data_IF_162274511220
#
_entry.id   IF_162274511220
#
_cell.length_a   1.000
_cell.length_b   1.000
_cell.length_c   1.000
_cell.angle_alpha   90.00
_cell.angle_beta   90.00
_cell.angle_gamma   90.00
#
_symmetry.space_group_name_H-M   'P 1'
#
loop_
_entity.id
_entity.type
_entity.pdbx_description
1 polymer ?
#
# COMPACT_ATOMS: atom_id res chain seq x y z
N UNK A 1 32.66 1.18 -5.95
CA UNK A 1 32.47 0.47 -4.76
C UNK A 1 32.18 1.06 -3.30
N UNK A 2 31.06 0.95 -2.95
CA UNK A 2 30.47 2.37 -1.67
C UNK A 2 31.01 1.35 -0.29
N UNK A 3 31.97 2.20 0.43
CA UNK A 3 32.21 1.70 1.85
C UNK A 3 31.29 1.56 2.34
N UNK A 4 30.83 0.65 3.17
CA UNK A 4 30.05 0.23 4.25
C UNK A 4 30.41 1.48 5.23
N UNK A 5 30.07 2.19 5.87
CA UNK A 5 30.79 3.16 6.87
C UNK A 5 30.31 2.30 8.16
N UNK A 6 30.94 2.47 9.49
CA UNK A 6 31.26 1.30 10.56
C UNK A 6 29.69 2.69 11.03
N UNK A 7 29.12 1.53 12.12
CA UNK A 7 28.10 2.02 12.75
C UNK A 7 28.46 2.80 14.07
N UNK A 8 27.68 3.89 14.22
CA UNK A 8 28.31 4.62 15.30
C UNK A 8 27.27 4.22 16.84
N UNK A 9 27.33 5.21 17.66
CA UNK A 9 26.71 5.20 19.03
C UNK A 9 24.99 5.38 18.86
N UNK A 10 24.97 5.88 18.26
CA UNK A 10 23.17 6.03 17.61
C UNK A 10 22.34 5.03 17.10
N UNK A 11 23.49 4.05 15.84
CA UNK A 11 23.09 2.76 15.54
C UNK A 11 22.62 1.97 16.64
N UNK A 12 23.44 2.04 17.80
CA UNK A 12 23.06 0.74 18.92
C UNK A 12 21.52 1.18 19.24
N UNK A 13 21.19 2.43 19.50
CA UNK A 13 19.32 2.66 19.63
C UNK A 13 19.01 2.17 18.81
N UNK A 14 19.28 2.53 17.34
CA UNK A 14 18.14 1.84 16.28
C UNK A 14 17.87 0.11 16.28
N UNK A 15 17.87 -0.64 16.77
CA UNK A 15 17.66 -2.07 17.03
C UNK A 15 15.55 -2.18 17.27
N UNK A 16 15.27 -2.95 16.52
CA UNK A 16 13.80 -3.11 16.28
C UNK A 16 13.38 -3.54 18.15
N UNK A 17 12.39 -2.76 18.25
CA UNK A 17 11.67 -3.73 19.54
C UNK A 17 11.35 -5.04 19.82
N UNK A 18 11.27 -5.97 20.89
CA UNK A 18 10.91 -6.79 21.21
C UNK A 18 9.80 -7.51 20.44
N UNK A 19 8.90 -6.71 20.19
CA UNK A 19 7.12 -7.23 19.57
C UNK A 19 8.03 -6.94 17.76
N UNK A 20 8.63 -6.05 17.34
CA UNK A 20 9.11 -5.94 16.08
C UNK A 20 9.77 -7.29 15.57
N UNK A 21 10.94 -8.01 16.72
CA UNK A 21 11.35 -9.28 16.54
C UNK A 21 10.93 -10.47 16.73
N UNK A 22 9.80 -10.34 17.41
CA UNK A 22 8.34 -11.62 17.58
C UNK A 22 7.96 -12.04 15.99
N UNK A 23 7.76 -10.44 15.45
CA UNK A 23 6.83 -10.79 14.37
C UNK A 23 7.66 -11.07 13.26
N UNK A 24 9.19 -10.30 13.36
CA UNK A 24 10.37 -10.72 12.11
C UNK A 24 10.53 -12.40 12.29
N UNK A 25 10.26 -13.09 13.65
CA UNK A 25 9.96 -14.48 13.96
C UNK A 25 8.90 -15.53 13.08
N UNK A 26 7.64 -14.47 13.35
CA UNK A 26 6.47 -15.47 12.76
C UNK A 26 6.50 -15.09 11.35
N UNK A 27 7.13 -14.48 10.54
CA UNK A 27 7.06 -14.18 9.18
C UNK A 27 7.92 -14.87 8.49
N UNK A 28 8.67 -15.22 9.23
CA UNK A 28 9.70 -16.10 8.64
C UNK A 28 9.09 -17.82 8.93
N UNK A 29 8.39 -18.07 9.88
CA UNK A 29 7.96 -19.17 10.38
C UNK A 29 6.61 -19.29 9.50
N UNK A 30 6.05 -18.42 8.86
CA UNK A 30 4.73 -18.29 8.05
C UNK A 30 5.14 -18.98 6.94
N UNK A 31 3.70 -19.34 6.34
CA UNK A 31 3.27 -19.90 5.01
C UNK A 31 3.77 -19.43 3.74
N UNK A 32 3.68 -17.89 4.03
CA UNK A 32 3.88 -17.08 2.86
C UNK A 32 5.21 -17.09 2.46
N UNK A 33 6.22 -17.03 2.89
CA UNK A 33 7.86 -16.97 2.41
C UNK A 33 7.45 -18.16 1.50
N UNK A 34 7.56 -19.63 1.50
CA UNK A 34 6.99 -20.84 1.13
C UNK A 34 6.09 -20.94 -0.52
N UNK A 35 5.11 -19.84 -0.03
CA UNK A 35 4.06 -19.71 -0.92
C UNK A 35 4.83 -18.80 -2.08
N UNK A 36 5.49 -17.91 -1.80
CA UNK A 36 6.36 -16.82 -2.54
C UNK A 36 7.55 -17.31 -3.32
N UNK A 37 8.02 -19.05 -2.72
CA UNK A 37 9.14 -19.24 -3.22
C UNK A 37 9.54 -20.28 -4.84
N UNK A 38 8.15 -20.12 -5.57
CA UNK A 38 7.99 -20.23 -6.81
C UNK A 38 6.99 -20.01 -7.41
N UNK A 39 6.47 -19.75 -8.90
CA UNK A 39 5.68 -19.85 -9.22
C UNK A 39 4.58 -20.57 -8.89
N UNK A 40 4.55 -21.99 -9.10
CA UNK A 40 3.74 -22.99 -8.79
C UNK A 40 2.95 -22.87 -7.11
N UNK A 41 3.95 -22.28 -6.44
CA UNK A 41 3.14 -21.87 -4.77
C UNK A 41 2.34 -20.77 -5.12
N UNK A 42 2.49 -20.10 -5.88
CA UNK A 42 1.52 -18.69 -5.92
C UNK A 42 0.07 -19.57 -6.81
N UNK A 43 0.52 -20.27 -7.96
CA UNK A 43 -0.80 -20.85 -8.76
C UNK A 43 -1.30 -21.38 -8.01
N UNK A 44 -0.94 -22.97 -6.94
CA UNK A 44 -1.42 -22.96 -6.01
C UNK A 44 -2.03 -22.69 -4.74
N UNK A 45 -1.36 -20.88 -4.29
CA UNK A 45 -2.51 -19.92 -3.48
C UNK A 45 -3.55 -19.67 -3.98
N UNK A 46 -3.73 -19.38 -5.36
CA UNK A 46 -4.28 -18.70 -6.20
C UNK A 46 -5.94 -19.69 -6.19
N UNK A 47 -5.75 -20.99 -7.31
CA UNK A 47 -6.32 -22.26 -6.95
C UNK A 47 -7.04 -22.27 -5.46
N UNK A 48 -6.60 -22.22 -4.59
CA UNK A 48 -7.18 -22.67 -3.13
C UNK A 48 -7.77 -21.22 -2.65
N UNK A 49 -7.29 -20.12 -2.93
CA UNK A 49 -8.11 -19.00 -2.59
C UNK A 49 -9.87 -19.02 -3.57
N UNK A 50 -9.86 -19.03 -4.96
CA UNK A 50 -10.73 -19.66 -5.32
C UNK A 50 -11.58 -20.02 -5.22
N UNK A 51 -11.18 -21.11 -4.67
CA UNK A 51 -12.34 -22.53 -4.10
C UNK A 51 -12.54 -22.27 -2.92
N UNK A 52 -12.09 -21.13 -2.09
CA UNK A 52 -12.45 -20.57 -0.47
C UNK A 52 -13.28 -19.67 -0.82
N UNK A 53 -13.10 -18.46 -1.90
CA UNK A 53 -13.38 -17.07 -2.44
C UNK A 53 -15.19 -17.62 -1.11
N UNK A 54 -15.09 -15.83 -0.75
CA UNK A 54 -16.67 -15.37 -0.03
C UNK A 54 -16.40 -14.20 -0.35
N UNK A 55 -17.65 -13.46 -0.50
CA UNK A 55 -17.96 -12.23 -0.41
C UNK A 55 -17.47 -11.44 0.62
N UNK A 56 -16.40 -10.32 0.87
CA UNK A 56 -15.66 -9.43 1.43
C UNK A 56 -16.97 -9.11 2.73
N UNK A 57 -16.99 -9.02 3.89
CA UNK A 57 -17.50 -8.39 4.64
C UNK A 57 -17.20 -7.76 5.84
N UNK A 58 -17.63 -6.49 6.25
CA UNK A 58 -16.79 -5.57 7.01
C UNK A 58 -17.13 -5.92 8.22
N UNK A 59 -16.19 -6.94 9.31
CA UNK A 59 -15.72 -6.99 10.56
C UNK A 59 -16.98 -5.98 11.54
N UNK A 60 -17.67 -6.61 12.50
CA UNK A 60 -18.59 -6.45 13.23
C UNK A 60 -17.90 -5.37 14.60
N UNK A 61 -16.41 -4.89 14.24
CA UNK A 61 -16.11 -4.34 15.18
C UNK A 61 -15.64 -2.96 14.67
N UNK A 62 -16.11 -2.77 13.42
CA UNK A 62 -16.11 -1.53 12.61
C UNK A 62 -17.52 -0.84 12.79
N UNK A 63 -18.55 -1.63 12.41
CA UNK A 63 -20.00 -1.33 12.82
C UNK A 63 -19.82 -0.53 13.82
N UNK A 64 -19.35 -0.57 15.17
CA UNK A 64 -19.10 -0.37 16.71
C UNK A 64 -18.73 1.03 16.73
N UNK A 65 -18.15 1.27 15.87
CA UNK A 65 -17.79 2.50 15.57
C UNK A 65 -17.93 3.75 14.95
N UNK A 66 -18.35 3.38 13.50
CA UNK A 66 -18.63 3.63 12.17
C UNK A 66 -20.42 3.01 11.27
N UNK A 67 -21.02 4.13 10.35
CA UNK A 67 -21.59 3.51 9.64
C UNK A 67 -21.04 3.23 8.35
N UNK A 68 -21.82 2.29 8.03
CA UNK A 68 -20.95 1.64 6.93
C UNK A 68 -22.12 1.28 5.59
N UNK A 69 -22.03 1.61 4.23
CA UNK A 69 -22.34 1.24 3.19
C UNK A 69 -21.49 0.94 2.42
N UNK A 70 -22.19 0.03 1.10
CA UNK A 70 -21.32 -0.34 0.23
C UNK A 70 -22.11 -0.01 -1.44
N UNK A 71 -21.20 0.63 -2.41
CA UNK A 71 -21.88 1.16 -3.82
C UNK A 71 -21.29 -0.03 -4.36
N UNK A 72 -21.30 -0.38 -5.95
CA UNK A 72 -20.36 -0.79 -6.69
C UNK A 72 -19.96 0.21 -7.72
N UNK A 73 -18.46 0.36 -7.62
CA UNK A 73 -18.42 1.21 -8.88
C UNK A 73 -17.72 0.16 -10.12
N UNK A 74 -18.27 0.13 -11.21
CA UNK A 74 -17.91 -0.60 -12.22
C UNK A 74 -18.45 -2.57 -11.26
N UNK A 75 -17.13 -3.61 -10.89
CA UNK A 75 -17.76 -4.93 -10.30
C UNK A 75 -16.91 -4.53 -9.34
N UNK A 76 -16.37 -3.65 -8.49
CA UNK A 76 -16.26 -3.45 -7.36
C UNK A 76 -17.22 -3.23 -6.32
N UNK A 77 -16.88 -3.84 -5.86
CA UNK A 77 -17.94 -3.53 -4.29
C UNK A 77 -16.92 -2.57 -3.47
N UNK A 78 -17.18 -1.17 -3.15
CA UNK A 78 -16.68 -0.09 -2.18
C UNK A 78 -17.12 0.38 -1.03
N UNK A 79 -16.47 -0.12 0.10
CA UNK A 79 -17.15 0.18 1.02
C UNK A 79 -16.90 1.89 1.75
N UNK A 80 -18.11 2.01 2.09
CA UNK A 80 -17.48 3.77 2.56
C UNK A 80 -17.84 3.77 4.22
N UNK A 81 -17.10 4.09 5.12
CA UNK A 81 -17.37 3.83 6.50
C UNK A 81 -17.16 5.04 7.35
N UNK A 82 -17.96 5.66 7.34
CA UNK A 82 -18.45 6.73 8.35
C UNK A 82 -18.14 6.29 9.44
N UNK A 83 -17.41 7.62 9.99
CA UNK A 83 -17.41 7.51 11.96
C UNK A 83 -18.54 8.33 12.24
N UNK A 84 -19.53 7.18 13.17
CA UNK A 84 -20.47 7.94 13.25
C UNK A 84 -21.00 8.90 14.67
N UNK A 85 -19.70 9.36 15.24
CA UNK A 85 -19.82 10.35 16.70
C UNK A 85 -19.68 11.69 16.19
N UNK A 86 -19.06 11.92 15.01
CA UNK A 86 -18.66 13.24 14.21
C UNK A 86 -18.38 13.19 13.12
N UNK A 87 -19.00 14.33 12.40
CA UNK A 87 -18.89 15.05 10.90
C UNK A 87 -17.62 14.48 10.24
N UNK A 88 -17.37 13.46 9.28
CA UNK A 88 -16.08 13.37 8.03
C UNK A 88 -15.81 14.45 7.80
N UNK A 89 -14.42 14.99 8.19
CA UNK A 89 -13.98 16.36 7.78
C UNK A 89 -12.82 15.83 6.86
N UNK A 90 -12.56 14.79 6.64
CA UNK A 90 -11.43 13.94 5.67
C UNK A 90 -12.11 12.82 4.87
N UNK A 91 -11.84 12.82 4.43
CA UNK A 91 -11.98 11.39 3.42
C UNK A 91 -10.60 10.50 2.78
N UNK A 92 -10.36 9.43 3.43
CA UNK A 92 -8.90 8.40 2.64
C UNK A 92 -9.71 7.16 2.27
N UNK A 93 -9.41 7.55 0.90
CA UNK A 93 -9.21 6.51 -0.03
C UNK A 93 -8.30 5.56 -0.17
N UNK A 94 -8.59 3.75 0.75
CA UNK A 94 -7.48 3.60 1.15
C UNK A 94 -7.61 2.18 0.32
N UNK A 95 -6.39 1.52 -0.90
CA UNK A 95 -6.44 0.87 -1.55
C UNK A 95 -5.58 -0.51 -0.65
N UNK A 96 -5.95 -1.59 -0.41
CA UNK A 96 -5.39 -2.37 0.35
C UNK A 96 -4.14 -3.33 -0.48
N UNK A 97 -3.59 -3.67 0.60
CA UNK A 97 -2.02 -4.60 0.61
C UNK A 97 -2.76 -5.99 -0.44
N UNK A 98 -1.93 -7.03 -0.82
CA UNK A 98 -1.84 -8.43 -0.92
C UNK A 98 -1.54 -8.79 -2.16
N UNK A 99 -0.59 -8.00 -2.73
CA UNK A 99 0.07 -8.87 -4.10
C UNK A 99 -1.00 -9.16 -5.17
N UNK A 100 -2.00 -7.92 -5.19
CA UNK A 100 -2.86 -8.48 -5.98
C UNK A 100 -3.36 -9.53 -6.12
N UNK A 101 -3.08 -10.89 -5.56
CA UNK A 101 -3.86 -12.22 -4.82
C UNK A 101 -4.00 -12.41 -3.79
N UNK A 102 -3.95 -11.68 -2.77
CA UNK A 102 -4.71 -11.33 -1.53
C UNK A 102 -5.76 -10.53 -1.12
N UNK A 103 -6.87 -10.97 -0.65
CA UNK A 103 -8.38 -10.33 -0.17
C UNK A 103 -7.72 -9.30 0.90
N UNK A 104 -8.74 -8.37 1.16
CA UNK A 104 -8.74 -7.50 2.25
C UNK A 104 -8.87 -8.70 3.84
N UNK A 105 -8.22 -8.46 4.57
CA UNK A 105 -8.06 -8.80 5.90
C UNK A 105 -8.25 -8.11 7.32
N UNK A 106 -8.06 -8.49 8.62
CA UNK A 106 -8.52 -8.04 9.62
C UNK A 106 -7.89 -6.89 9.91
N UNK A 107 -6.41 -6.95 10.00
CA UNK A 107 -6.08 -5.17 10.51
C UNK A 107 -5.85 -4.03 9.18
N UNK A 108 -6.56 -4.69 7.94
CA UNK A 108 -6.69 -3.62 7.05
C UNK A 108 -8.04 -2.88 7.38
N UNK A 109 -9.26 -3.57 7.74
CA UNK A 109 -10.35 -3.32 8.65
C UNK A 109 -10.27 -2.09 10.26
N UNK A 110 -9.29 -3.15 10.68
CA UNK A 110 -8.72 -2.39 12.30
C UNK A 110 -7.49 -1.14 11.84
N UNK A 111 -7.05 -0.92 10.65
CA UNK A 111 -6.52 0.18 10.48
C UNK A 111 -7.63 1.65 10.19
N UNK A 112 -8.49 1.00 9.16
CA UNK A 112 -9.54 2.01 8.88
C UNK A 112 -10.30 2.70 10.21
N UNK A 113 -10.44 1.64 11.19
CA UNK A 113 -11.15 1.81 12.32
C UNK A 113 -10.20 2.88 13.08
N UNK A 114 -9.14 2.81 13.39
CA UNK A 114 -8.24 3.29 13.18
C UNK A 114 -8.24 4.86 13.53
N UNK A 115 -8.41 5.49 11.75
CA UNK A 115 -8.61 6.88 10.95
C UNK A 115 -9.85 6.87 11.27
N UNK A 116 -10.84 6.58 11.17
CA UNK A 116 -12.37 7.04 11.74
C UNK A 116 -12.37 7.67 12.66
N UNK A 117 -11.67 6.95 13.79
CA UNK A 117 -11.37 6.83 15.58
C UNK A 117 -11.08 8.25 15.81
N UNK A 118 -9.76 8.46 14.86
CA UNK A 118 -8.41 9.26 15.09
C UNK A 118 -8.68 10.87 14.23
N UNK A 119 -8.73 10.68 12.87
CA UNK A 119 -8.72 11.74 11.89
C UNK A 119 -10.15 12.16 11.96
N UNK A 120 -11.20 11.73 12.25
CA UNK A 120 -12.58 11.38 11.59
C UNK A 120 -12.64 11.58 10.49
N UNK A 121 -11.84 10.84 9.68
CA UNK A 121 -12.05 10.47 8.11
C UNK A 121 -13.55 9.51 8.09
N UNK A 122 -13.96 9.82 6.27
CA UNK A 122 -14.39 8.82 6.16
C UNK A 122 -13.73 7.65 5.33
N UNK A 123 -13.93 7.04 5.71
CA UNK A 123 -12.68 6.13 4.64
C UNK A 123 -13.64 5.03 3.66
N UNK A 124 -12.95 5.08 2.52
CA UNK A 124 -12.95 4.62 1.14
C UNK A 124 -12.30 3.61 0.95
N UNK A 125 -12.84 1.88 0.94
CA UNK A 125 -11.91 0.99 0.92
C UNK A 125 -12.89 0.01 -0.25
N UNK A 126 -12.61 0.10 -1.78
CA UNK A 126 -12.38 -0.63 -3.03
C UNK A 126 -11.95 -2.04 -2.81
N UNK A 127 -13.27 -3.02 -2.91
CA UNK A 127 -12.64 -4.63 -2.96
C UNK A 127 -12.17 -5.12 -4.30
N UNK A 128 -10.94 -4.51 -4.79
CA UNK A 128 -10.79 -4.78 -6.12
C UNK A 128 -10.79 -6.38 -6.74
N UNK A 129 -11.22 -6.52 -7.22
CA UNK A 129 -11.07 -7.88 -8.02
C UNK A 129 -9.44 -8.61 -8.13
N UNK A 130 -9.10 -9.74 -7.66
CA UNK A 130 -7.66 -10.24 -7.34
C UNK A 130 -7.48 -11.07 -9.10
N UNK A 131 -6.23 -11.17 -9.32
CA UNK A 131 -5.79 -11.93 -9.96
C UNK A 131 -6.21 -13.10 -10.30
N UNK A 132 -6.46 -14.15 -10.97
CA UNK A 132 -6.57 -13.70 -12.45
C UNK A 132 -8.12 -13.57 -12.71
N UNK A 133 -8.60 -13.08 -11.64
CA UNK A 133 -10.00 -12.19 -12.83
C UNK A 133 -9.85 -10.75 -13.18
N UNK A 134 -8.73 -10.17 -12.45
CA UNK A 134 -8.66 -8.71 -13.16
C UNK A 134 -7.16 -8.58 -12.73
N UNK A 135 -6.91 -7.18 -14.14
CA UNK A 135 -5.05 -7.10 -14.42
C UNK A 135 -5.07 -5.48 -14.60
N UNK A 136 -3.93 -5.21 -14.80
CA UNK A 136 -3.50 -4.08 -14.43
C UNK A 136 -4.47 -2.63 -15.05
N UNK A 137 -4.62 -3.25 -16.23
CA UNK A 137 -5.56 -1.69 -17.33
C UNK A 137 -7.04 -1.75 -16.20
N UNK A 138 -7.76 -2.70 -16.24
CA UNK A 138 -9.27 -2.47 -15.67
C UNK A 138 -8.75 -2.21 -14.40
N UNK A 139 -7.90 -2.53 -13.54
CA UNK A 139 -7.73 -2.32 -11.93
C UNK A 139 -7.24 -0.94 -12.12
N UNK A 140 -6.08 -0.01 -12.52
CA UNK A 140 -5.90 1.04 -12.85
C UNK A 140 -7.17 1.76 -13.23
N UNK A 141 -7.85 1.65 -14.13
CA UNK A 141 -8.58 2.49 -14.51
C UNK A 141 -10.26 2.59 -13.58
N UNK A 142 -10.37 1.81 -13.23
CA UNK A 142 -11.35 1.84 -12.09
C UNK A 142 -11.26 2.45 -11.14
N UNK A 143 -9.90 1.66 -9.86
CA UNK A 143 -9.35 2.62 -8.88
C UNK A 143 -9.07 4.47 -9.38
N UNK A 144 -8.81 4.54 -10.58
CA UNK A 144 -9.02 6.38 -10.61
C UNK A 144 -10.18 6.54 -10.94
N UNK A 145 -11.55 6.10 -11.56
CA UNK A 145 -12.68 6.06 -11.10
C UNK A 145 -12.91 6.27 -10.11
N UNK A 146 -13.19 5.06 -9.12
CA UNK A 146 -13.09 5.41 -7.38
C UNK A 146 -12.60 7.06 -6.20
N UNK A 147 -11.38 7.03 -6.93
CA UNK A 147 -10.81 8.39 -6.62
C UNK A 147 -11.54 9.27 -6.89
N UNK A 148 -11.73 9.69 -8.12
CA UNK A 148 -12.20 10.82 -9.10
C UNK A 148 -13.55 11.04 -8.69
N UNK A 149 -14.66 9.72 -8.50
CA UNK A 149 -16.00 9.87 -7.83
C UNK A 149 -15.70 10.27 -6.36
N UNK A 150 -14.97 10.12 -5.52
CA UNK A 150 -14.34 10.34 -4.23
C UNK A 150 -14.03 11.80 -3.73
N UNK A 151 -13.37 12.50 -4.63
CA UNK A 151 -12.75 13.89 -4.53
C UNK A 151 -13.98 14.60 -5.78
N UNK A 152 -14.89 14.60 -6.60
CA UNK A 152 -16.14 14.88 -6.87
C UNK A 152 -17.11 15.02 -5.76
N UNK A 153 -17.16 14.31 -4.63
CA UNK A 153 -18.03 14.49 -3.53
C UNK A 153 -17.92 14.91 -2.34
N UNK A 154 -16.21 15.02 -2.26
CA UNK A 154 -16.35 15.28 -1.06
C UNK A 154 -15.07 16.12 -0.95
N UNK A 155 -14.54 16.96 -2.42
CA UNK A 155 -13.36 18.05 -2.65
C UNK A 155 -11.99 17.22 -2.81
N UNK A 156 -10.98 17.87 -3.51
CA UNK A 156 -9.92 17.58 -3.76
C UNK A 156 -9.18 17.81 -2.36
N UNK A 157 -9.21 18.69 -1.73
CA UNK A 157 -8.31 19.63 -0.31
C UNK A 157 -8.99 18.38 0.97
N UNK A 158 -9.64 17.90 0.57
CA UNK A 158 -10.46 16.72 1.58
C UNK A 158 -9.66 15.48 1.38
N UNK A 159 -9.87 15.07 0.68
CA UNK A 159 -9.31 13.68 0.49
C UNK A 159 -7.83 13.43 -0.34
N UNK A 160 -7.59 12.26 0.78
CA UNK A 160 -5.95 11.44 0.68
C UNK A 160 -6.67 10.07 0.03
N UNK A 161 -5.64 9.56 -1.05
CA UNK A 161 -4.74 8.69 -1.63
C UNK A 161 -4.46 7.79 -0.27
N UNK A 162 -4.41 6.81 -0.38
CA UNK A 162 -3.66 5.61 0.80
C UNK A 162 -3.59 3.86 0.12
N UNK A 163 -2.45 3.72 0.18
CA UNK A 163 -2.49 2.62 -0.18
C UNK A 163 -1.04 1.76 0.92
N UNK A 164 -1.29 0.26 0.67
CA UNK A 164 -0.26 -0.84 1.63
C UNK A 164 0.34 -1.43 0.16
N UNK A 165 1.47 -1.98 0.20
CA UNK A 165 1.95 -2.76 -0.79
C UNK A 165 1.71 -2.49 -2.09
N UNK A 166 1.38 -3.50 -2.64
CA UNK A 166 0.08 -3.62 -4.02
C UNK A 166 -0.24 -2.43 -4.19
N UNK A 167 -1.28 -2.61 -2.85
CA UNK A 167 -2.50 -1.11 -3.07
C UNK A 167 -2.03 0.16 -3.18
N UNK A 168 -0.61 0.56 -2.78
CA UNK A 168 0.45 1.77 -2.80
C UNK A 168 0.46 2.03 -3.91
N UNK A 169 1.00 1.13 -4.66
CA UNK A 169 1.12 0.82 -6.22
C UNK A 169 -0.08 1.53 -6.69
N UNK A 170 -1.29 0.73 -6.62
CA UNK A 170 -2.52 0.82 -7.24
C UNK A 170 -2.92 2.29 -7.29
N UNK A 171 -2.86 2.89 -5.68
CA UNK A 171 -2.78 4.10 -5.56
C UNK A 171 -2.36 5.15 -6.37
N UNK A 172 -1.17 4.73 -6.05
CA UNK A 172 -0.30 5.99 -7.21
C UNK A 172 -0.40 5.61 -8.64
N UNK A 173 -0.83 4.73 -8.84
CA UNK A 173 -0.69 4.38 -10.64
C UNK A 173 -2.19 5.31 -10.95
N UNK A 174 -3.10 4.72 -10.10
CA UNK A 174 -4.99 5.79 -9.82
C UNK A 174 -4.33 7.40 -9.48
N UNK A 175 -3.79 7.78 -8.86
CA UNK A 175 -3.26 9.58 -9.15
C UNK A 175 -2.67 9.60 -10.27
N UNK A 176 -1.39 9.05 -10.83
CA UNK A 176 -1.04 9.22 -12.19
C UNK A 176 -2.07 9.39 -13.15
N UNK A 177 -2.84 8.24 -13.50
CA UNK A 177 -4.29 8.42 -14.52
C UNK A 177 -5.11 9.66 -14.45
N UNK A 178 -4.94 10.15 -12.78
CA UNK A 178 -5.94 11.56 -12.46
C UNK A 178 -4.79 12.32 -13.64
N UNK A 179 -3.49 12.55 -12.87
CA UNK A 179 -2.85 13.43 -13.27
C UNK A 179 -2.63 13.53 -15.08
N UNK A 180 -2.50 12.45 -15.88
CA UNK A 180 -2.36 12.61 -16.98
C UNK A 180 -3.22 13.45 -17.73
N UNK A 181 -4.86 13.26 -16.89
CA UNK A 181 -5.91 13.19 -17.35
C UNK A 181 -6.29 14.81 -17.12
N UNK A 182 -5.57 15.63 -16.81
CA UNK A 182 -5.42 16.90 -16.21
C UNK A 182 -7.09 17.23 -15.31
N UNK A 183 -7.53 15.49 -14.42
CA UNK A 183 -8.16 15.93 -13.45
C UNK A 183 -8.01 16.17 -12.13
N UNK A 184 -9.00 16.92 -11.31
CA UNK A 184 -8.33 17.22 -9.84
C UNK A 184 -7.75 15.80 -9.04
N UNK A 185 -6.42 16.44 -8.15
CA UNK A 185 -5.94 15.51 -7.82
C UNK A 185 -6.29 15.20 -6.44
N UNK A 186 -5.89 14.41 -5.24
CA UNK A 186 -6.38 14.50 -3.54
C UNK A 186 -5.08 15.15 -3.38
N UNK A 187 -5.26 15.57 -1.98
CA UNK A 187 -4.48 16.68 -1.26
C UNK A 187 -3.40 15.86 -1.15
N UNK A 188 -3.00 14.43 -0.86
CA UNK A 188 -1.97 13.74 -0.46
C UNK A 188 -2.24 12.42 -1.01
N UNK A 189 -1.18 11.90 -1.22
CA UNK A 189 -0.83 10.16 -1.64
C UNK A 189 0.01 9.81 -0.37
N UNK A 190 -0.16 8.86 0.52
CA UNK A 190 0.10 7.91 1.37
C UNK A 190 0.03 6.96 0.60
N UNK A 191 2.18 5.93 0.94
CA UNK A 191 2.39 4.98 0.26
C UNK A 191 3.14 4.39 1.89
N UNK A 192 2.57 3.19 1.98
CA UNK A 192 3.08 2.32 3.01
C UNK A 192 3.71 0.84 2.25
N UNK A 193 4.91 1.00 2.43
CA UNK A 193 5.99 -0.41 1.92
C UNK A 193 5.48 -0.14 0.23
N UNK A 194 5.67 0.73 -0.72
CA UNK A 194 5.13 0.72 -1.85
C UNK A 194 5.63 -0.42 -2.69
N UNK A 195 5.40 -1.03 -3.58
CA UNK A 195 5.60 -1.87 -4.43
C UNK A 195 5.39 -1.48 -5.51
N UNK A 196 6.34 -0.93 -6.12
CA UNK A 196 6.62 0.03 -7.91
C UNK A 196 7.11 -0.12 -8.89
N UNK A 197 7.88 -1.30 -8.47
CA UNK A 197 8.46 -2.14 -10.06
C UNK A 197 8.10 -3.17 -9.97
N UNK A 198 7.60 -4.01 -10.75
CA UNK A 198 6.81 -5.27 -10.71
C UNK A 198 7.88 -5.97 -11.77
N UNK A 199 9.01 -4.98 -12.21
CA UNK A 199 10.06 -6.27 -13.07
C UNK A 199 10.67 -6.61 -12.28
N UNK A 200 10.89 -5.82 -10.68
CA UNK A 200 12.47 -6.64 -9.98
C UNK A 200 13.54 -6.09 -10.50
N UNK A 201 13.67 -5.14 -11.35
CA UNK A 201 14.77 -4.85 -11.76
C UNK A 201 15.86 -4.07 -11.23
N UNK A 202 15.94 -3.33 -10.26
CA UNK A 202 16.81 -2.76 -8.90
C UNK A 202 18.29 -3.11 -9.01
N UNK A 203 19.04 -3.09 -9.19
CA UNK A 203 20.39 -3.88 -9.16
C UNK A 203 20.81 -4.20 -7.73
N UNK A 204 20.02 -3.29 -6.61
CA UNK A 204 20.32 -3.98 -5.15
C UNK A 204 19.55 -4.58 -4.34
N UNK A 205 18.02 -4.74 -5.07
CA UNK A 205 17.53 -5.94 -4.91
C UNK A 205 18.17 -7.10 -4.03
N UNK A 206 19.09 -7.75 -4.84
CA UNK A 206 19.55 -8.78 -4.13
C UNK A 206 19.63 -8.87 -2.57
N UNK A 207 20.26 -7.96 -2.37
CA UNK A 207 20.71 -7.36 -1.06
C UNK A 207 19.31 -7.32 0.03
N UNK A 208 18.56 -7.17 -0.80
CA UNK A 208 17.02 -6.50 0.46
C UNK A 208 16.43 -7.74 0.23
N UNK A 209 16.56 -8.44 -0.56
CA UNK A 209 15.66 -10.03 -0.86
C UNK A 209 16.00 -10.62 0.68
N UNK A 210 17.39 -10.89 0.42
CA UNK A 210 17.82 -11.78 2.22
C UNK A 210 17.81 -11.33 3.32
N UNK A 211 17.51 -9.78 3.28
CA UNK A 211 17.02 -9.67 4.44
C UNK A 211 15.33 -9.33 5.30
N UNK A 212 15.07 -8.99 4.04
CA UNK A 212 13.35 -9.15 3.73
C UNK A 212 12.96 -10.53 4.54
N UNK A 213 11.62 -10.50 5.55
CA UNK A 213 11.75 -11.42 6.01
C UNK A 213 9.92 -12.75 5.38
N UNK A 214 9.68 -11.75 4.60
CA UNK A 214 8.21 -11.64 4.52
C UNK A 214 8.05 -12.02 2.51
N UNK A 215 9.20 -11.81 1.85
CA UNK A 215 8.69 -11.38 -0.03
C UNK A 215 10.05 -12.66 0.10
N UNK A 216 9.46 -13.21 -1.32
CA UNK A 216 10.32 -14.28 -2.09
C UNK A 216 10.37 -13.58 -3.74
N UNK A 217 11.96 -13.13 -4.58
CA UNK A 217 11.15 -13.21 -6.02
C UNK A 217 11.05 -13.75 -6.21
N UNK A 218 10.54 -14.84 -6.78
CA UNK A 218 10.57 -15.99 -7.75
C UNK A 218 9.05 -15.79 -7.49
N UNK A 219 8.16 -16.11 -6.51
CA UNK A 219 6.56 -15.77 -6.34
C UNK A 219 6.07 -14.34 -6.84
N UNK A 220 7.05 -13.31 -6.19
CA UNK A 220 6.91 -12.03 -7.11
C UNK A 220 6.79 -11.77 -8.43
N UNK A 221 7.92 -12.34 -8.95
CA UNK A 221 7.98 -11.88 -10.60
C UNK A 221 6.88 -13.11 -10.80
N UNK A 222 5.84 -13.78 -10.69
CA UNK A 222 5.20 -13.98 -11.19
C UNK A 222 3.66 -13.52 -10.80
N UNK A 223 3.86 -13.01 -9.68
CA UNK A 223 2.41 -12.07 -9.50
C UNK A 223 2.40 -11.19 -10.45
N UNK A 224 3.66 -10.35 -10.91
CA UNK A 224 3.89 -9.14 -11.37
C UNK A 224 3.63 -9.49 -13.10
N UNK A 225 4.02 -10.73 -13.25
CA UNK A 225 3.47 -10.95 -14.90
C UNK A 225 1.93 -11.26 -14.77
N UNK A 226 1.52 -11.87 -13.93
CA UNK A 226 0.04 -12.12 -13.92
C UNK A 226 -0.88 -11.18 -14.04
N UNK A 227 -0.34 -9.94 -12.90
CA UNK A 227 -1.10 -8.54 -12.77
C UNK A 227 -1.06 -8.21 -14.23
N UNK A 228 0.32 -7.75 -14.33
CA UNK A 228 0.35 -7.28 -15.98
C UNK A 228 0.09 -7.85 -17.21
N UNK A 229 -0.81 -8.95 -17.48
CA UNK A 229 -1.43 -9.76 -18.12
C UNK A 229 -0.58 -9.45 -19.63
N UNK A 230 -1.19 -8.85 -20.67
CA UNK A 230 -0.73 -8.37 -21.52
C UNK A 230 0.54 -7.33 -21.90
N UNK A 231 0.52 -6.65 -20.93
CA UNK A 231 1.16 -5.49 -20.49
C UNK A 231 2.61 -6.16 -20.12
N UNK A 232 3.84 -4.67 -20.94
CA UNK A 232 5.20 -5.11 -20.26
C UNK A 232 5.41 -5.03 -18.57
N UNK A 233 5.90 -5.41 -18.13
CA UNK A 233 5.83 -5.20 -16.00
C UNK A 233 6.24 -4.22 -15.72
N UNK A 234 6.91 -3.45 -16.88
CA UNK A 234 7.18 -2.06 -16.50
C UNK A 234 6.42 -0.71 -17.10
N UNK A 235 5.33 -1.32 -17.74
CA UNK A 235 4.30 -0.08 -18.09
C UNK A 235 3.77 0.81 -16.88
N UNK A 236 3.61 1.75 -16.75
CA UNK A 236 3.54 2.78 -15.85
C UNK A 236 2.60 2.51 -14.90
N UNK A 237 1.22 1.43 -15.95
CA UNK A 237 0.29 1.11 -15.54
C UNK A 237 0.29 0.05 -14.73
N UNK A 238 1.11 -0.64 -15.13
CA UNK A 238 1.64 -1.84 -14.21
C UNK A 238 2.68 -1.76 -12.69
N UNK A 239 3.52 -0.97 -12.90
CA UNK A 239 4.81 -0.44 -12.76
C UNK A 239 5.18 1.23 -12.47
N UNK A 240 4.00 1.51 -11.63
CA UNK A 240 4.08 3.29 -11.67
C UNK A 240 4.96 3.95 -10.67
N UNK A 241 6.35 2.99 -10.67
CA UNK A 241 7.62 3.78 -10.36
C UNK A 241 8.15 4.74 -12.13
N UNK A 242 7.24 3.66 -12.83
CA UNK A 242 8.26 4.27 -14.28
C UNK A 242 7.06 5.33 -14.68
N UNK A 243 5.89 5.91 -14.57
CA UNK A 243 4.69 6.96 -14.46
C UNK A 243 5.54 8.08 -14.18
N UNK A 244 4.87 8.82 -14.27
CA UNK A 244 4.34 10.38 -14.29
C UNK A 244 4.52 10.65 -12.53
N UNK A 245 5.76 11.67 -12.33
CA UNK A 245 6.19 12.08 -11.13
C UNK A 245 6.15 13.73 -10.91
N UNK A 246 6.80 14.11 -11.26
CA UNK A 246 6.25 15.61 -12.19
C UNK A 246 5.12 15.91 -11.64
N UNK A 247 4.31 16.82 -10.91
CA UNK A 247 2.93 16.83 -10.54
C UNK A 247 2.15 16.35 -10.17
N UNK A 248 2.74 15.34 -9.13
CA UNK A 248 1.67 14.38 -8.13
C UNK A 248 2.05 15.43 -7.03
N UNK A 249 0.79 15.20 -5.96
CA UNK A 249 0.45 15.59 -4.88
C UNK A 249 1.59 15.19 -4.02
N UNK A 250 1.69 16.08 -2.84
CA UNK A 250 2.60 15.61 -1.60
C UNK A 250 2.19 14.68 -1.50
N UNK A 251 3.80 13.67 -1.29
CA UNK A 251 3.70 12.53 -1.01
C UNK A 251 3.82 12.48 0.71
N UNK A 252 3.79 11.19 1.16
CA UNK A 252 3.96 10.72 2.38
C UNK A 252 4.32 8.92 2.48
N UNK A 253 6.09 8.90 2.43
CA UNK A 253 6.04 7.36 2.23
C UNK A 253 6.70 6.54 3.21
N UNK A 254 6.64 5.56 3.57
CA UNK A 254 6.71 4.34 4.74
C UNK A 254 7.58 3.14 4.31
N UNK A 255 8.45 2.75 4.22
CA UNK A 255 9.04 1.96 4.23
C UNK A 255 10.12 1.12 5.37
N UNK A 256 10.44 -0.15 5.32
CA UNK A 256 11.33 -0.94 6.39
C UNK A 256 12.57 -0.87 5.41
N UNK A 257 13.77 -0.92 6.47
CA UNK A 257 14.97 -1.45 5.88
C UNK A 257 14.96 -3.07 5.62
N UNK A 258 14.40 -3.96 6.06
CA UNK A 258 14.35 -5.72 5.90
C UNK A 258 12.79 -5.57 4.92
N UNK A 259 13.05 -4.89 3.90
CA UNK A 259 12.23 -5.29 2.91
C UNK A 259 12.42 -4.94 1.31
N UNK A 260 12.00 -5.72 0.34
CA UNK A 260 12.63 -5.70 -1.33
C UNK A 260 11.56 -4.29 -1.26
N UNK A 261 10.72 -3.86 -0.76
CA UNK A 261 10.19 -2.98 -1.83
C UNK A 261 10.60 -1.06 -1.38
N UNK A 262 12.10 -1.54 -0.47
CA UNK A 262 12.94 -0.83 0.31
C UNK A 262 13.37 0.27 -1.20
N UNK A 263 14.13 -0.43 -2.19
CA UNK A 263 14.40 0.12 -3.65
C UNK A 263 13.47 0.70 -4.26
N UNK A 264 12.39 0.53 -4.03
CA UNK A 264 11.54 1.25 -4.88
C UNK A 264 10.81 2.63 -4.28
N UNK A 265 11.22 2.59 -3.12
CA UNK A 265 10.67 3.50 -2.37
C UNK A 265 11.52 4.58 -2.52
N UNK A 266 12.90 4.58 -1.86
CA UNK A 266 14.10 5.22 -2.30
C UNK A 266 14.11 5.71 -3.58
N UNK A 267 14.36 5.41 -4.61
CA UNK A 267 13.44 5.67 -6.17
C UNK A 267 12.71 6.63 -6.30
N UNK A 268 11.25 6.64 -6.08
CA UNK A 268 10.23 7.14 -5.95
C UNK A 268 10.78 8.87 -5.75
N UNK A 269 11.24 8.33 -4.16
CA UNK A 269 11.62 9.76 -3.30
C UNK A 269 12.69 10.31 -4.17
N UNK A 270 13.56 9.80 -4.18
CA UNK A 270 14.80 10.74 -5.29
C UNK A 270 14.10 11.01 -6.27
N UNK A 271 13.57 10.58 -7.18
CA UNK A 271 12.93 11.75 -8.00
C UNK A 271 11.90 12.22 -7.89
N UNK A 272 10.96 11.86 -6.95
CA UNK A 272 10.35 13.09 -6.67
C UNK A 272 10.84 14.63 -6.16
N UNK A 273 11.39 14.24 -5.27
CA UNK A 273 12.73 15.09 -4.73
C UNK A 273 12.94 16.01 -6.03
N UNK A 274 13.40 15.64 -7.18
CA UNK A 274 14.07 16.17 -8.43
C UNK A 274 13.56 16.62 -9.03
N UNK A 275 12.14 16.35 -9.02
CA UNK A 275 11.24 16.34 -10.15
C UNK A 275 10.13 17.33 -9.22
N UNK A 276 9.89 18.50 -7.91
CA UNK A 276 10.04 19.18 -7.48
C UNK A 276 8.32 18.65 -6.51
N UNK A 277 8.45 17.66 -6.25
CA UNK A 277 7.53 16.86 -5.75
C UNK A 277 7.74 17.17 -3.61
N UNK A 278 6.69 17.21 -3.10
CA UNK A 278 6.83 17.27 -1.40
C UNK A 278 6.86 15.74 -1.01
N UNK A 279 7.84 15.76 -0.52
CA UNK A 279 8.08 14.17 0.24
C UNK A 279 8.29 14.13 1.84
N UNK A 280 7.24 14.12 2.28
CA UNK A 280 7.81 13.36 3.41
C UNK A 280 7.98 12.17 4.00
N UNK A 281 9.28 11.70 3.98
CA UNK A 281 10.00 9.90 3.85
C UNK A 281 10.27 9.15 5.13
N UNK A 282 9.66 8.30 5.39
CA UNK A 282 10.11 7.65 6.97
C UNK A 282 10.32 6.32 6.69
N UNK A 283 11.85 6.53 6.91
CA UNK A 283 12.56 5.07 6.37
C UNK A 283 12.95 4.33 7.64
N UNK A 284 12.18 3.14 8.12
CA UNK A 284 12.29 2.22 9.62
C UNK A 284 13.60 1.77 9.47
N UNK A 285 14.73 1.51 10.44
CA UNK A 285 16.01 1.03 10.08
C UNK A 285 15.59 -0.28 11.21
N UNK A 286 15.64 -1.56 10.37
CA UNK A 286 15.41 -2.95 10.90
C UNK A 286 13.95 -3.14 11.22
N UNK A 287 13.25 -2.22 10.56
CA UNK A 287 11.35 -2.94 10.54
C UNK A 287 11.29 -3.43 9.06
N UNK A 288 10.07 -4.00 8.43
CA UNK A 288 9.64 -5.03 7.88
C UNK A 288 8.59 -4.26 7.03
N UNK A 289 8.51 -5.17 6.20
CA UNK A 289 7.31 -5.10 5.08
C UNK A 289 5.83 -4.55 5.78
N UNK A 290 5.35 -3.22 5.76
CA UNK A 290 3.80 -2.73 6.07
C UNK A 290 4.18 -2.66 7.40
N UNK A 291 5.89 -2.41 8.26
CA UNK A 291 5.10 -2.35 9.52
C UNK A 291 4.81 -1.18 10.32
N UNK A 292 3.89 -0.12 9.82
CA UNK A 292 3.12 0.93 9.79
C UNK A 292 1.71 0.54 10.05
N UNK A 293 1.30 -1.10 9.54
CA UNK A 293 0.50 -1.19 10.17
C UNK A 293 0.67 -2.02 11.15
N UNK A 294 1.66 -2.57 11.82
CA UNK A 294 1.79 -3.81 12.65
C UNK A 294 0.88 -3.14 13.87
N UNK A 295 0.78 -4.01 15.08
CA UNK A 295 0.70 -3.53 16.24
C UNK A 295 1.54 -3.56 17.32
N UNK A 296 2.86 -3.24 16.65
CA UNK A 296 3.70 -3.11 17.52
C UNK A 296 4.40 -1.30 17.96
N UNK A 297 4.63 -0.94 18.94
CA UNK A 297 5.39 0.84 19.06
C UNK A 297 5.52 1.52 17.88
N UNK A 298 6.64 0.84 17.25
CA UNK A 298 7.10 1.12 15.61
C UNK A 298 5.83 1.76 14.89
N UNK A 299 4.95 0.74 14.80
CA UNK A 299 3.70 0.74 13.71
C UNK A 299 2.71 1.77 15.04
N UNK A 300 2.67 2.10 15.40
CA UNK A 300 1.60 2.98 15.94
C UNK A 300 2.24 4.59 16.02
N UNK A 301 3.52 4.83 16.31
CA UNK A 301 3.95 5.65 16.11
C UNK A 301 4.38 6.25 14.06
N UNK A 302 4.14 5.15 13.42
CA UNK A 302 3.87 5.61 11.83
C UNK A 302 2.43 5.84 11.93
N UNK A 303 1.79 5.01 12.40
CA UNK A 303 0.26 5.29 12.14
C UNK A 303 -0.34 6.91 12.98
N UNK A 304 0.59 7.22 14.39
CA UNK A 304 0.07 8.82 14.41
C UNK A 304 0.90 9.46 13.49
N UNK A 305 1.96 9.08 12.75
CA UNK A 305 2.28 10.24 11.44
C UNK A 305 1.47 10.11 10.45
N UNK A 306 0.56 9.06 9.83
CA UNK A 306 -0.15 9.06 8.73
C UNK A 306 -1.73 9.91 9.72
N UNK A 307 -1.94 9.72 10.38
CA UNK A 307 -2.78 10.21 10.81
C UNK A 307 -2.87 11.56 10.78
N UNK A 308 -2.06 12.31 11.65
CA UNK A 308 -1.32 13.78 11.17
C UNK A 308 -1.23 14.13 9.73
N UNK A 309 -0.49 13.38 8.79
CA UNK A 309 -0.66 13.59 7.12
C UNK A 309 -2.33 13.60 6.95
N UNK A 310 -2.97 12.81 7.68
CA UNK A 310 -4.44 13.29 7.15
C UNK A 310 -5.11 14.18 7.14
N UNK A 311 -4.58 14.54 8.84
CA UNK A 311 -5.86 15.47 8.98
C UNK A 311 -4.92 17.05 8.51
N UNK A 312 -4.21 16.93 7.84
CA UNK A 312 -3.30 18.45 6.97
C UNK A 312 -3.88 18.68 5.98
N UNK A 313 -5.04 17.72 5.31
CA UNK A 313 -5.94 17.62 4.30
C UNK A 313 -7.20 18.35 4.39
N UNK A 314 -7.27 19.71 4.82
CA UNK A 314 -8.51 20.52 5.33
C UNK A 314 -8.55 21.70 4.08
#
# INVERSE_FOLDING_TARGET
>A
MTEIRPDTADDRRARPGLRMRAVVALLRAGGQRRMLGSAEGVHAALVKRDRKAKPVRVPGFVHKAASVMCEDVGSWPVYRVTPNAVAADATVVFMHGGGFIGEVKRPHWSFVRTLNISVPAECVMPVYPLVPHAHAIEMVATAAEVLARTIERRGAEKTVVMGNSAGAGLALAATQALLSRGEPLPARVVLISPWLDLSLSDPGLGALAEVDPFHQRPGLVEIGRLYADELDTRDPRVSPLFGLVAGLPPLTVFCGTREMALADARTLVARARTEGVDVDYHEGRGLVHNYALMPTPEGHAATGVIIDACRRAR
#
